data_IF_246247439899
#
_entry.id   IF_246247439899
#
_cell.length_a   1.000
_cell.length_b   1.000
_cell.length_c   1.000
_cell.angle_alpha   90.00
_cell.angle_beta   90.00
_cell.angle_gamma   90.00
#
_symmetry.space_group_name_H-M   'P 1'
#
loop_
_entity.id
_entity.type
_entity.pdbx_description
1 polymer ?
#
# COMPACT_ATOMS: atom_id res chain seq x y z
N UNK A 1 -10.93 -17.63 -2.01
CA UNK A 1 -11.01 -16.04 -2.08
C UNK A 1 -9.65 -15.96 -2.69
N UNK A 2 -9.49 -14.50 -3.50
CA UNK A 2 -8.74 -14.25 -4.40
C UNK A 2 -7.08 -14.53 -4.20
N UNK A 3 -6.21 -14.43 -2.97
CA UNK A 3 -5.09 -14.94 -2.21
C UNK A 3 -4.89 -16.41 -1.85
N UNK A 4 -6.46 -17.40 -1.33
CA UNK A 4 -6.14 -18.78 -1.12
C UNK A 4 -6.04 -19.32 -2.74
N UNK A 5 -6.42 -19.25 -3.86
CA UNK A 5 -6.88 -19.81 -5.11
C UNK A 5 -5.47 -20.20 -5.77
N UNK A 6 -5.90 -21.88 -6.43
CA UNK A 6 -4.73 -22.26 -6.86
C UNK A 6 -3.42 -21.49 -7.96
N UNK A 7 -4.27 -20.38 -8.50
CA UNK A 7 -3.75 -19.70 -9.01
C UNK A 7 -2.79 -18.67 -8.32
N UNK A 8 -3.24 -18.30 -7.69
CA UNK A 8 -2.10 -17.57 -6.38
C UNK A 8 -1.01 -18.33 -5.67
N UNK A 9 -1.54 -19.30 -5.92
CA UNK A 9 -0.06 -20.39 -5.16
C UNK A 9 0.80 -21.09 -6.28
N UNK A 10 0.28 -20.90 -7.27
CA UNK A 10 1.22 -21.53 -8.49
C UNK A 10 2.31 -20.10 -8.76
N UNK A 11 1.36 -19.01 -9.07
CA UNK A 11 2.15 -17.67 -9.16
C UNK A 11 2.91 -17.66 -8.42
N UNK A 12 3.06 -17.41 -6.96
CA UNK A 12 4.16 -17.57 -5.92
C UNK A 12 5.26 -18.25 -5.15
N UNK A 13 4.50 -19.71 -6.17
CA UNK A 13 6.01 -21.03 -6.35
C UNK A 13 6.62 -20.34 -7.58
N UNK A 14 6.13 -20.02 -8.46
CA UNK A 14 6.94 -20.16 -9.49
C UNK A 14 7.77 -18.62 -9.25
N UNK A 15 7.69 -17.53 -8.37
CA UNK A 15 8.51 -16.88 -8.23
C UNK A 15 9.02 -16.66 -7.06
N UNK A 16 9.19 -17.96 -6.49
CA UNK A 16 9.79 -17.92 -4.90
C UNK A 16 9.46 -16.98 -3.86
N UNK A 17 8.07 -16.79 -4.19
CA UNK A 17 7.40 -16.30 -2.47
C UNK A 17 6.54 -17.03 -1.96
N UNK A 18 6.60 -16.66 -0.64
CA UNK A 18 6.28 -17.16 0.15
C UNK A 18 4.80 -16.83 0.98
N UNK A 19 3.85 -16.95 0.42
CA UNK A 19 2.99 -16.51 0.67
C UNK A 19 2.44 -16.84 2.43
N UNK A 20 2.44 -15.72 2.60
CA UNK A 20 1.31 -15.51 4.31
C UNK A 20 0.31 -15.02 4.37
N UNK A 21 -0.18 -15.75 4.42
CA UNK A 21 -1.97 -15.57 5.49
C UNK A 21 -1.45 -15.34 6.61
N UNK A 22 -1.63 -14.04 7.26
CA UNK A 22 -2.22 -14.30 8.63
C UNK A 22 -3.56 -15.13 9.20
N UNK A 23 -3.29 -15.67 10.63
CA UNK A 23 -4.85 -15.87 10.78
C UNK A 23 -5.80 -14.77 11.32
N UNK A 24 -7.18 -15.19 10.82
CA UNK A 24 -8.40 -14.37 11.18
C UNK A 24 -7.77 -13.70 13.16
N UNK A 25 -7.93 -12.89 13.30
CA UNK A 25 -7.05 -11.70 14.30
C UNK A 25 -6.06 -11.31 14.72
N UNK A 26 -4.76 -11.55 13.81
CA UNK A 26 -3.55 -11.10 13.69
C UNK A 26 -3.40 -9.86 12.98
N UNK A 27 -4.38 -8.79 13.70
CA UNK A 27 -4.28 -7.62 12.94
C UNK A 27 -3.10 -6.34 12.68
N UNK A 28 -1.91 -7.22 13.50
CA UNK A 28 -0.59 -6.40 13.08
C UNK A 28 0.06 -6.57 11.99
N UNK A 29 -0.62 -7.83 11.09
CA UNK A 29 -0.05 -7.90 9.68
C UNK A 29 -0.46 -7.09 8.58
N UNK A 30 -1.55 -6.52 8.75
CA UNK A 30 -2.68 -6.24 7.96
C UNK A 30 -2.71 -4.30 8.31
N UNK A 31 -1.97 -4.01 9.31
CA UNK A 31 -2.11 -2.55 9.80
C UNK A 31 -1.06 -1.73 8.86
N UNK A 32 -0.40 -2.20 8.54
CA UNK A 32 0.22 -1.03 7.34
C UNK A 32 -0.29 -0.73 6.11
N UNK A 33 -0.82 -1.90 5.70
CA UNK A 33 -1.61 -1.49 4.74
C UNK A 33 -3.10 -0.87 4.94
N UNK A 34 -3.55 -1.23 6.33
CA UNK A 34 -5.02 -0.42 6.63
C UNK A 34 -4.34 0.60 6.73
N UNK A 35 -3.21 1.48 7.68
CA UNK A 35 -2.98 2.72 7.79
C UNK A 35 -2.72 3.17 5.97
N UNK A 36 -2.22 2.45 5.63
CA UNK A 36 -1.93 3.23 3.75
C UNK A 36 -3.24 3.63 3.34
N UNK A 37 -4.14 2.56 3.42
CA UNK A 37 -5.88 2.88 2.91
C UNK A 37 -6.77 3.79 3.67
N UNK A 38 -6.17 3.85 4.55
CA UNK A 38 -6.98 5.11 5.73
C UNK A 38 -6.46 6.18 5.14
N UNK A 39 -5.14 6.59 4.93
CA UNK A 39 -4.71 7.88 4.52
C UNK A 39 -4.70 8.21 3.16
N UNK A 40 -4.85 7.27 1.99
CA UNK A 40 -5.34 7.45 1.03
C UNK A 40 -6.90 8.31 0.57
N UNK A 41 -7.57 6.97 1.24
CA UNK A 41 -9.25 7.70 1.30
C UNK A 41 -9.13 9.23 2.14
N UNK A 42 -8.69 9.60 3.01
CA UNK A 42 -8.80 11.40 3.62
C UNK A 42 -8.38 11.91 2.98
N UNK A 43 -7.36 11.76 2.69
CA UNK A 43 -6.43 12.52 2.14
C UNK A 43 -6.59 12.74 0.69
N UNK A 44 -6.77 11.81 -0.22
CA UNK A 44 -6.89 11.83 -1.46
C UNK A 44 -8.44 12.07 -2.26
N UNK A 45 -9.07 10.57 -1.37
CA UNK A 45 -10.46 10.14 -2.84
C UNK A 45 -11.44 10.65 -2.07
N UNK A 46 -11.61 11.44 -0.24
CA UNK A 46 -13.27 11.44 0.24
C UNK A 46 -14.12 12.20 -0.65
N UNK A 47 -13.37 13.19 -1.25
CA UNK A 47 -14.23 14.34 -1.79
C UNK A 47 -13.90 14.50 -3.01
N UNK A 48 -13.02 13.33 -3.75
CA UNK A 48 -13.57 12.85 -5.43
C UNK A 48 -14.40 12.13 -5.64
N UNK A 49 -15.09 12.85 -7.13
CA UNK A 49 -15.64 11.48 -8.08
C UNK A 49 -15.41 11.82 -9.13
N UNK A 50 -14.54 10.34 -9.59
CA UNK A 50 -13.81 10.02 -10.76
C UNK A 50 -14.70 9.87 -11.82
N UNK A 51 -14.51 10.67 -12.99
CA UNK A 51 -15.55 9.97 -13.89
C UNK A 51 -15.31 9.45 -14.95
N UNK A 52 -14.05 8.64 -14.98
CA UNK A 52 -13.28 7.27 -15.51
C UNK A 52 -12.24 6.62 -14.33
N UNK A 53 -12.41 5.58 -14.69
CA UNK A 53 -11.36 4.66 -14.03
C UNK A 53 -9.80 4.79 -14.53
N UNK A 54 -9.63 5.45 -15.46
CA UNK A 54 -8.22 5.95 -15.52
C UNK A 54 -7.67 7.31 -15.15
N UNK A 55 -8.79 8.07 -14.88
CA UNK A 55 -8.48 9.14 -14.14
C UNK A 55 -8.22 8.86 -12.71
N UNK A 56 -9.10 7.86 -12.33
CA UNK A 56 -8.61 7.40 -10.39
C UNK A 56 -7.23 6.61 -10.64
N UNK A 57 -7.07 6.25 -11.80
CA UNK A 57 -5.36 5.22 -11.39
C UNK A 57 -4.48 6.14 -11.44
N UNK A 58 -4.74 7.09 -12.87
CA UNK A 58 -3.86 8.27 -12.78
C UNK A 58 -3.34 9.06 -11.09
N UNK A 59 -4.73 9.32 -10.95
CA UNK A 59 -4.56 10.01 -9.69
C UNK A 59 -4.08 9.16 -8.52
N UNK A 60 -4.58 8.41 -8.39
CA UNK A 60 -3.81 7.30 -7.37
C UNK A 60 -2.36 7.24 -7.67
N UNK A 61 -1.90 6.72 -8.67
CA UNK A 61 -0.66 6.70 -9.04
C UNK A 61 0.34 8.75 -8.96
N UNK A 62 -0.11 9.33 -8.54
CA UNK A 62 0.75 10.54 -8.69
C UNK A 62 0.87 10.97 -7.03
N UNK A 63 -0.19 10.27 -6.78
CA UNK A 63 -0.42 10.45 -4.89
C UNK A 63 0.64 8.93 -4.18
N UNK A 64 0.70 7.77 -4.89
CA UNK A 64 1.49 6.73 -4.13
C UNK A 64 3.06 7.28 -4.72
N UNK A 65 3.69 7.89 -5.60
CA UNK A 65 5.00 7.63 -6.46
C UNK A 65 5.26 9.69 -5.96
N UNK A 66 4.43 10.27 -6.37
CA UNK A 66 4.76 11.85 -5.53
C UNK A 66 4.71 12.72 -4.49
N UNK A 67 3.53 11.89 -3.72
CA UNK A 67 3.13 12.87 -2.36
C UNK A 67 3.93 11.16 -1.02
N UNK A 68 3.10 10.17 -1.34
CA UNK A 68 2.97 9.35 -0.40
C UNK A 68 4.52 8.83 0.49
N UNK A 69 5.46 8.40 -1.04
CA UNK A 69 6.45 7.74 -0.77
C UNK A 69 7.70 8.82 -0.65
N UNK A 70 7.61 9.96 -1.53
CA UNK A 70 8.50 11.16 -1.24
C UNK A 70 8.83 12.25 -0.30
N UNK A 71 7.15 12.82 -0.69
CA UNK A 71 6.86 13.69 0.61
C UNK A 71 6.46 13.46 1.45
N UNK A 72 5.59 12.82 1.91
CA UNK A 72 4.56 12.48 3.21
C UNK A 72 5.38 11.81 4.53
N UNK A 73 5.29 13.32 5.08
CA UNK A 73 6.23 13.10 6.28
C UNK A 73 5.62 11.77 7.51
N UNK A 74 6.08 11.04 7.99
CA UNK A 74 5.52 9.82 9.16
C UNK A 74 6.36 10.27 10.59
N UNK A 75 4.98 10.51 11.35
CA UNK A 75 6.03 10.23 12.67
C UNK A 75 6.16 8.94 13.45
N UNK A 76 5.86 8.26 12.60
CA UNK A 76 6.50 6.53 13.19
C UNK A 76 8.08 6.60 12.42
N UNK A 77 8.19 7.29 11.24
CA UNK A 77 9.55 7.06 10.71
C UNK A 77 10.23 8.40 11.36
N UNK A 78 10.02 9.01 12.57
CA UNK A 78 10.75 10.54 13.04
C UNK A 78 10.48 11.58 12.17
N UNK A 79 10.04 11.55 11.13
CA UNK A 79 9.20 12.71 10.75
C UNK A 79 9.92 12.90 9.69
N UNK A 80 10.53 11.58 8.27
CA UNK A 80 11.18 11.49 7.09
C UNK A 80 10.05 10.87 6.22
N UNK A 81 9.93 10.77 5.03
CA UNK A 81 9.28 10.44 4.28
C UNK A 81 9.45 8.32 3.92
N UNK A 82 9.10 7.69 3.22
CA UNK A 82 9.24 6.29 3.22
C UNK A 82 10.70 6.57 2.23
N UNK A 83 10.62 6.92 1.43
CA UNK A 83 11.71 6.87 0.46
C UNK A 83 12.98 7.02 1.31
N UNK A 84 13.01 8.36 2.13
CA UNK A 84 14.21 8.81 2.78
C UNK A 84 14.59 7.91 3.99
N UNK A 85 13.56 7.24 4.52
CA UNK A 85 13.82 6.28 5.38
C UNK A 85 14.23 4.63 4.67
N UNK A 86 13.97 4.46 3.50
CA UNK A 86 14.02 3.37 2.96
C UNK A 86 16.43 4.03 2.75
N UNK A 87 16.27 4.80 2.00
CA UNK A 87 17.40 5.22 1.69
C UNK A 87 19.02 4.99 2.85
N UNK A 88 18.26 5.60 4.17
CA UNK A 88 19.03 6.15 5.21
C UNK A 88 19.15 4.25 5.69
N UNK A 89 18.62 3.12 5.14
CA UNK A 89 18.66 2.46 5.84
C UNK A 89 19.29 1.21 5.26
N UNK A 90 19.51 1.64 3.88
CA UNK A 90 20.31 0.90 2.73
C UNK A 90 21.75 0.73 3.21
#
# INVERSE_FOLDING_TARGET
SQYGSDDWQRFCRANNLAPSMSRRGNCWDNAVAESFFSSLKKERIRKRIYKTRDLARADIFDYIEVFYNRARRHSHLGGVSPEAFEQASS
#
